data_IF_489932850888
#
_entry.id   IF_489932850888
#
_cell.length_a   1.000
_cell.length_b   1.000
_cell.length_c   1.000
_cell.angle_alpha   90.00
_cell.angle_beta   90.00
_cell.angle_gamma   90.00
#
_symmetry.space_group_name_H-M   'P 1'
#
loop_
_entity.id
_entity.type
_entity.pdbx_description
1 polymer ?
#
# COMPACT_ATOMS: atom_id res chain seq x y z
N UNK A 1 -20.97 -19.14 0.30
CA UNK A 1 -20.95 -19.04 -1.10
C UNK A 1 -20.31 -20.76 -1.65
N UNK A 2 -20.33 -21.00 -2.55
CA UNK A 2 -19.76 -22.14 -3.28
C UNK A 2 -18.40 -22.16 -3.93
N UNK A 3 -17.41 -22.60 -3.85
CA UNK A 3 -16.17 -22.24 -4.11
C UNK A 3 -16.04 -22.04 -5.90
N UNK A 4 -16.89 -22.75 -6.56
CA UNK A 4 -17.33 -21.81 -7.83
C UNK A 4 -18.20 -20.27 -8.01
N UNK A 5 -18.78 -20.09 -6.88
CA UNK A 5 -18.81 -19.00 -7.18
C UNK A 5 -17.69 -17.47 -6.88
N UNK A 6 -17.37 -18.09 -5.52
CA UNK A 6 -15.99 -17.50 -5.53
C UNK A 6 -14.73 -17.34 -6.58
N UNK A 7 -14.86 -18.46 -7.41
CA UNK A 7 -14.24 -18.43 -8.87
C UNK A 7 -14.43 -17.27 -9.65
N UNK A 8 -15.74 -17.45 -9.97
CA UNK A 8 -16.57 -16.51 -10.96
C UNK A 8 -16.35 -15.33 -10.05
N UNK A 9 -16.53 -15.10 -9.03
CA UNK A 9 -16.51 -13.43 -8.02
C UNK A 9 -15.16 -12.77 -8.18
N UNK A 10 -13.66 -13.48 -8.33
CA UNK A 10 -12.66 -12.69 -8.53
C UNK A 10 -12.41 -12.69 -10.21
N UNK A 11 -12.92 -13.91 -11.01
CA UNK A 11 -12.95 -13.31 -12.62
C UNK A 11 -13.59 -11.91 -12.88
N UNK A 12 -14.83 -11.99 -12.40
CA UNK A 12 -15.55 -10.96 -12.33
C UNK A 12 -15.44 -9.18 -12.34
N UNK A 13 -14.44 -9.89 -10.58
CA UNK A 13 -13.42 -8.99 -9.57
C UNK A 13 -12.24 -7.94 -10.60
N UNK A 14 -11.96 -9.04 -11.61
CA UNK A 14 -10.61 -8.95 -12.36
C UNK A 14 -11.20 -7.52 -14.16
N UNK A 15 -12.23 -8.42 -14.20
CA UNK A 15 -13.18 -7.42 -15.26
C UNK A 15 -13.57 -6.57 -15.06
N UNK A 16 -13.81 -5.89 -13.67
CA UNK A 16 -14.69 -4.82 -13.35
C UNK A 16 -13.71 -3.61 -13.16
N UNK A 17 -12.14 -4.22 -12.75
CA UNK A 17 -11.15 -3.48 -12.40
C UNK A 17 -9.96 -3.52 -13.49
N UNK A 18 -10.25 -4.31 -14.37
CA UNK A 18 -8.65 -3.94 -15.47
C UNK A 18 -9.63 -3.74 -16.67
N UNK A 19 -9.83 -2.88 -16.94
CA UNK A 19 -9.93 -2.20 -18.58
C UNK A 19 -9.75 -2.91 -19.65
N UNK A 20 -8.19 -3.21 -19.38
CA UNK A 20 -7.74 -4.18 -20.46
C UNK A 20 -8.35 -5.66 -20.64
N UNK A 21 -8.85 -6.09 -19.67
CA UNK A 21 -9.45 -7.32 -19.52
C UNK A 21 -10.67 -7.12 -20.32
N UNK A 22 -11.06 -8.15 -21.23
CA UNK A 22 -12.37 -7.97 -22.18
C UNK A 22 -13.32 -8.97 -22.20
N UNK A 23 -12.68 -10.33 -21.43
CA UNK A 23 -13.27 -11.28 -21.87
C UNK A 23 -12.90 -12.29 -20.49
N UNK A 24 -13.87 -13.26 -19.52
CA UNK A 24 -13.48 -14.43 -18.82
C UNK A 24 -12.23 -15.53 -19.56
N UNK A 25 -12.53 -16.18 -20.82
CA UNK A 25 -11.59 -16.84 -20.92
C UNK A 25 -10.16 -15.83 -21.01
N UNK A 26 -10.14 -15.07 -21.42
CA UNK A 26 -8.94 -13.91 -20.97
C UNK A 26 -8.11 -13.89 -19.81
N UNK A 27 -8.90 -13.38 -18.86
CA UNK A 27 -8.40 -13.66 -17.11
C UNK A 27 -8.03 -15.18 -16.80
N UNK A 28 -9.22 -16.08 -17.31
CA UNK A 28 -8.52 -17.83 -16.65
C UNK A 28 -7.23 -18.27 -17.67
N UNK A 29 -7.05 -17.46 -18.76
CA UNK A 29 -5.71 -18.25 -19.50
C UNK A 29 -4.53 -17.25 -18.81
N UNK A 30 -4.81 -15.83 -19.25
CA UNK A 30 -3.15 -15.35 -19.11
C UNK A 30 -3.35 -14.09 -18.30
N UNK A 31 -4.27 -14.01 -16.54
CA UNK A 31 -3.88 -13.32 -15.81
C UNK A 31 -3.21 -13.78 -14.42
N UNK A 32 -1.60 -13.86 -14.43
CA UNK A 32 -0.66 -14.94 -13.69
C UNK A 32 -1.70 -14.24 -11.86
N UNK A 33 -2.23 -12.85 -11.41
CA UNK A 33 -3.12 -12.55 -10.77
C UNK A 33 -4.39 -13.64 -9.99
N UNK A 34 -4.71 -14.41 -10.71
CA UNK A 34 -5.66 -15.19 -10.98
C UNK A 34 -5.57 -16.22 -10.89
N UNK A 35 -4.56 -16.67 -11.42
CA UNK A 35 -4.13 -18.13 -11.28
C UNK A 35 -2.86 -17.80 -9.86
N UNK A 36 -2.34 -17.67 -9.53
CA UNK A 36 -1.77 -17.61 -8.07
C UNK A 36 -2.71 -17.69 -6.98
N UNK A 37 -4.25 -16.87 -7.16
CA UNK A 37 -5.53 -16.50 -6.25
C UNK A 37 -6.05 -17.90 -6.31
N UNK A 38 -6.52 -18.81 -7.61
CA UNK A 38 -6.66 -19.95 -7.31
C UNK A 38 -6.10 -21.11 -6.99
N UNK A 39 -5.06 -21.61 -7.37
CA UNK A 39 -4.19 -22.19 -6.60
C UNK A 39 -3.92 -21.84 -4.83
N UNK A 40 -3.96 -20.60 -4.46
CA UNK A 40 -3.72 -20.50 -3.46
C UNK A 40 -5.07 -20.78 -2.39
N UNK A 41 -6.48 -20.94 -3.02
CA UNK A 41 -7.85 -21.30 -2.50
C UNK A 41 -7.24 -23.07 -2.18
N UNK A 42 -6.76 -24.01 -3.41
CA UNK A 42 -6.88 -25.58 -2.76
C UNK A 42 -5.42 -25.52 -2.06
N UNK A 43 -4.36 -24.65 -1.87
CA UNK A 43 -3.18 -24.83 -1.00
C UNK A 43 -3.79 -24.26 0.45
N UNK A 44 -4.26 -23.18 0.79
CA UNK A 44 -5.41 -23.08 1.93
C UNK A 44 -5.83 -23.88 2.75
N UNK A 45 -6.49 -24.67 1.56
CA UNK A 45 -7.42 -26.09 1.96
C UNK A 45 -6.32 -26.82 2.85
N UNK A 46 -5.81 -27.01 1.66
CA UNK A 46 -4.43 -28.51 2.02
C UNK A 46 -3.87 -28.11 3.69
N UNK A 47 -3.27 -26.60 3.09
CA UNK A 47 -2.80 -26.28 4.86
C UNK A 47 -3.59 -26.46 6.23
N UNK A 48 -4.72 -25.71 6.00
CA UNK A 48 -5.88 -26.22 7.24
C UNK A 48 -5.92 -28.20 7.56
N UNK A 49 -5.26 -28.68 6.55
CA UNK A 49 -5.75 -30.24 6.79
C UNK A 49 -4.29 -30.54 7.11
N UNK A 50 -3.10 -29.73 7.61
CA UNK A 50 -1.72 -29.92 8.25
C UNK A 50 -1.21 -30.71 7.20
N UNK A 51 -1.42 -31.06 5.92
CA UNK A 51 -0.36 -31.13 5.04
C UNK A 51 0.34 -30.15 4.52
N UNK A 52 1.22 -29.46 5.24
CA UNK A 52 2.49 -28.19 5.44
C UNK A 52 3.23 -28.16 4.10
N UNK A 53 3.99 -29.60 3.79
CA UNK A 53 4.89 -29.53 2.65
C UNK A 53 4.38 -29.38 1.39
N UNK A 54 3.17 -29.70 1.13
CA UNK A 54 2.32 -30.21 -0.02
C UNK A 54 1.59 -28.88 -0.48
N UNK A 55 1.04 -28.25 0.53
CA UNK A 55 0.49 -26.67 0.44
C UNK A 55 1.67 -25.62 0.43
N UNK A 56 2.81 -25.56 0.76
CA UNK A 56 3.97 -24.91 0.75
C UNK A 56 4.37 -24.94 -0.76
N UNK A 57 4.81 -26.47 -1.29
CA UNK A 57 5.17 -26.91 -2.73
C UNK A 57 4.46 -26.38 -3.64
N UNK A 58 2.74 -26.02 -3.83
CA UNK A 58 2.10 -26.30 -4.45
C UNK A 58 2.23 -24.53 -4.78
N UNK A 59 2.62 -23.76 -3.44
CA UNK A 59 2.84 -22.07 -3.54
C UNK A 59 4.05 -21.64 -4.17
N UNK A 60 5.25 -22.78 -4.09
CA UNK A 60 6.27 -22.51 -4.62
C UNK A 60 6.07 -22.29 -5.85
N UNK A 61 5.53 -23.45 -6.31
CA UNK A 61 5.63 -23.60 -8.05
C UNK A 61 4.42 -22.44 -8.83
N UNK A 62 3.66 -22.04 -8.01
CA UNK A 62 3.11 -20.67 -8.84
C UNK A 62 4.11 -19.33 -8.72
N UNK A 63 4.90 -19.41 -7.62
CA UNK A 63 5.82 -18.35 -7.17
C UNK A 63 6.48 -18.42 -8.97
N UNK A 64 7.10 -19.57 -8.95
CA UNK A 64 8.09 -19.89 -9.84
C UNK A 64 7.43 -19.26 -11.38
N UNK A 65 6.43 -19.49 -11.69
CA UNK A 65 5.21 -19.16 -13.06
C UNK A 65 4.53 -17.81 -12.90
N UNK A 66 4.49 -17.13 -12.12
CA UNK A 66 3.86 -15.98 -11.59
C UNK A 66 4.40 -14.56 -11.14
N UNK A 67 5.89 -15.04 -10.41
CA UNK A 67 6.51 -14.35 -9.49
C UNK A 67 5.79 -13.35 -8.46
N UNK A 68 4.65 -14.05 -8.46
CA UNK A 68 3.88 -13.91 -6.82
C UNK A 68 4.02 -15.05 -5.84
N UNK A 69 4.07 -14.56 -4.39
CA UNK A 69 4.87 -15.26 -3.46
C UNK A 69 3.29 -14.87 -2.25
N UNK A 70 2.47 -16.02 -1.84
CA UNK A 70 1.14 -16.26 -1.16
C UNK A 70 1.63 -16.92 -0.58
N UNK A 71 1.65 -16.90 0.94
CA UNK A 71 1.95 -17.96 2.29
C UNK A 71 0.50 -18.38 2.23
N UNK A 72 0.10 -20.34 1.80
CA UNK A 72 -0.98 -20.68 2.35
C UNK A 72 -1.45 -20.77 3.59
N UNK A 73 -0.98 -19.98 4.51
CA UNK A 73 -1.60 -19.65 5.54
C UNK A 73 -2.42 -18.68 5.74
N UNK A 74 -2.54 -17.78 4.70
CA UNK A 74 -2.96 -16.25 4.47
C UNK A 74 -4.53 -16.72 4.32
N UNK A 75 -5.70 -15.69 5.10
CA UNK A 75 -6.72 -15.61 4.85
C UNK A 75 -7.21 -14.60 4.04
N UNK A 76 -7.72 -14.86 2.99
CA UNK A 76 -8.12 -14.27 1.70
C UNK A 76 -9.90 -14.58 1.43
N UNK A 77 -10.40 -12.93 0.83
CA UNK A 77 -12.07 -12.85 1.28
C UNK A 77 -12.23 -13.21 -0.27
N UNK A 78 -13.31 -13.01 -0.86
CA UNK A 78 -14.05 -12.95 -2.11
C UNK A 78 -13.60 -11.98 -2.81
N UNK A 79 -13.58 -11.57 -4.43
CA UNK A 79 -13.32 -10.91 -5.46
C UNK A 79 -11.91 -10.22 -4.80
N UNK A 80 -10.54 -10.49 -4.81
CA UNK A 80 -9.67 -10.56 -4.47
C UNK A 80 -8.66 -10.27 -5.90
N UNK A 81 -8.22 -9.04 -5.89
CA UNK A 81 -7.61 -9.35 -7.62
C UNK A 81 -6.15 -9.27 -7.37
N UNK A 82 -5.26 -9.61 -7.84
CA UNK A 82 -3.82 -8.79 -8.20
C UNK A 82 -3.76 -8.48 -9.70
N UNK A 83 -3.38 -7.16 -10.13
CA UNK A 83 -4.05 -6.80 -11.23
C UNK A 83 -2.04 -6.75 -11.36
N UNK A 84 -1.06 -7.07 -12.55
CA UNK A 84 -0.06 -7.96 -12.89
C UNK A 84 0.69 -8.37 -12.17
N UNK A 85 1.17 -8.19 -10.94
CA UNK A 85 1.52 -9.46 -9.96
C UNK A 85 2.84 -9.21 -9.56
N UNK A 86 3.81 -8.91 -9.90
CA UNK A 86 5.45 -9.42 -10.21
C UNK A 86 5.85 -8.96 -9.02
N UNK A 87 5.62 -9.37 -7.97
CA UNK A 87 6.79 -9.14 -6.71
C UNK A 87 6.05 -9.52 -5.76
N UNK A 88 4.78 -9.40 -6.08
CA UNK A 88 3.52 -9.46 -4.66
C UNK A 88 3.99 -10.43 -3.77
N UNK A 89 3.84 -9.51 -2.21
CA UNK A 89 4.43 -11.40 -1.36
C UNK A 89 3.50 -10.90 -0.36
N UNK A 90 2.88 -11.83 0.30
CA UNK A 90 1.23 -12.20 1.11
C UNK A 90 2.12 -12.96 2.50
N UNK A 91 2.12 -12.17 3.51
CA UNK A 91 2.89 -13.56 4.42
C UNK A 91 1.46 -14.09 4.96
N UNK A 92 2.14 -14.89 6.56
CA UNK A 92 1.14 -16.35 6.84
C UNK A 92 0.38 -15.60 7.14
N UNK A 93 0.01 -14.78 8.16
CA UNK A 93 -1.03 -14.39 9.38
C UNK A 93 -1.66 -12.57 8.70
N UNK A 94 -1.51 -13.00 7.36
CA UNK A 94 -2.09 -11.92 6.76
C UNK A 94 -3.62 -12.20 6.58
N UNK A 95 -4.42 -11.19 6.44
CA UNK A 95 -5.77 -11.48 6.58
C UNK A 95 -6.63 -10.63 5.58
N UNK A 96 -7.42 -10.84 4.67
CA UNK A 96 -7.84 -9.81 3.50
C UNK A 96 -9.21 -9.91 3.05
N UNK A 97 -9.89 -9.26 3.48
CA UNK A 97 -11.21 -8.58 3.09
C UNK A 97 -11.84 -9.11 1.76
N UNK A 98 -12.95 -8.73 1.67
CA UNK A 98 -13.69 -8.58 0.32
C UNK A 98 -13.09 -7.64 -0.21
N UNK A 99 -13.47 -7.51 -1.60
CA UNK A 99 -13.56 -6.60 -2.78
C UNK A 99 -11.63 -5.80 -2.81
N UNK A 100 -10.70 -6.26 -2.81
CA UNK A 100 -8.99 -5.88 -2.25
C UNK A 100 -8.55 -6.05 -3.71
N UNK A 101 -7.81 -5.05 -4.07
CA UNK A 101 -6.77 -4.99 -4.89
C UNK A 101 -5.83 -4.60 -4.55
N UNK A 102 -4.95 -5.33 -5.16
CA UNK A 102 -3.04 -5.01 -4.77
C UNK A 102 -2.33 -5.01 -6.22
N UNK A 103 -1.36 -4.29 -6.58
CA UNK A 103 -0.91 -4.06 -7.91
C UNK A 103 0.76 -5.03 -7.55
N UNK A 104 1.40 -4.55 -8.43
CA UNK A 104 2.45 -5.37 -8.58
C UNK A 104 3.95 -4.56 -7.65
N UNK A 105 4.46 -5.58 -7.14
CA UNK A 105 5.48 -5.51 -6.39
C UNK A 105 5.20 -5.04 -4.34
N UNK A 106 3.37 -5.48 -4.54
CA UNK A 106 3.11 -5.16 -2.92
C UNK A 106 3.70 -5.71 -1.87
N UNK A 107 3.90 -5.92 -0.52
CA UNK A 107 4.49 -6.63 -0.01
C UNK A 107 3.52 -6.10 1.51
N UNK A 108 2.80 -7.47 1.68
CA UNK A 108 2.05 -7.85 3.32
C UNK A 108 2.97 -8.19 4.16
N UNK A 109 4.09 -7.92 4.67
CA UNK A 109 5.22 -8.06 5.22
C UNK A 109 4.74 -8.19 7.14
N UNK A 110 5.75 -8.91 7.75
CA UNK A 110 5.62 -8.85 9.41
C UNK A 110 6.74 -8.61 10.07
N UNK A 111 7.01 -8.00 10.79
CA UNK A 111 7.83 -7.63 11.90
C UNK A 111 8.23 -8.32 12.96
N UNK A 112 7.96 -9.77 13.30
CA UNK A 112 7.86 -10.16 14.22
C UNK A 112 8.74 -12.00 13.61
N UNK A 113 9.65 -12.38 14.45
CA UNK A 113 9.86 -14.14 14.35
C UNK A 113 9.27 -14.73 15.00
N UNK A 114 8.31 -14.25 15.69
CA UNK A 114 7.24 -14.84 16.77
C UNK A 114 6.50 -15.57 15.84
N UNK A 115 5.55 -17.13 16.69
CA UNK A 115 4.40 -17.28 15.59
C UNK A 115 2.98 -16.73 16.53
N UNK A 116 2.39 -15.38 16.16
CA UNK A 116 1.53 -14.66 16.64
C UNK A 116 1.25 -13.55 14.94
N UNK A 117 0.09 -13.37 15.38
CA UNK A 117 -0.33 -12.27 14.48
C UNK A 117 0.68 -10.98 14.44
N UNK A 118 1.57 -10.97 12.81
CA UNK A 118 2.45 -10.43 12.64
C UNK A 118 2.59 -9.12 10.65
N UNK A 119 1.42 -9.66 10.17
CA UNK A 119 1.36 -9.40 9.16
C UNK A 119 -0.08 -8.26 8.81
N UNK A 120 -0.39 -7.72 8.58
CA UNK A 120 -1.37 -6.75 8.26
C UNK A 120 -2.91 -7.49 7.97
N UNK A 121 -4.09 -6.85 8.25
CA UNK A 121 -5.40 -7.21 8.07
C UNK A 121 -5.38 -5.90 7.07
N UNK A 122 -6.37 -5.97 6.09
CA UNK A 122 -7.43 -5.37 5.32
C UNK A 122 -8.47 -5.79 5.49
N UNK A 123 -9.60 -4.78 5.88
CA UNK A 123 -10.74 -5.15 6.13
C UNK A 123 -11.88 -5.52 5.05
N UNK A 124 -11.55 -4.56 3.84
CA UNK A 124 -12.55 -4.91 2.47
C UNK A 124 -12.38 -3.39 1.64
N UNK A 125 -12.74 -3.84 0.28
CA UNK A 125 -12.92 -2.74 -0.46
C UNK A 125 -11.26 -1.65 -0.34
N UNK A 126 -10.18 -2.23 -0.17
CA UNK A 126 -9.45 -1.97 -0.52
C UNK A 126 -8.17 -1.88 -2.02
N UNK A 127 -7.53 -0.92 -2.22
CA UNK A 127 -6.90 -0.53 -3.17
C UNK A 127 -5.83 0.02 -3.09
N UNK A 128 -4.15 -1.01 -2.85
CA UNK A 128 -2.94 -1.19 -2.38
C UNK A 128 -2.25 -0.95 -3.68
N UNK A 129 -1.68 0.38 -3.90
CA UNK A 129 -0.79 0.54 -4.87
C UNK A 129 0.79 0.10 -5.35
N UNK A 130 0.98 0.35 -6.31
CA UNK A 130 2.38 -0.73 -7.13
C UNK A 130 3.62 -0.16 -5.92
N UNK A 131 4.19 -1.45 -5.53
CA UNK A 131 5.15 -1.39 -4.82
C UNK A 131 5.15 -1.24 -3.53
N UNK A 132 3.77 -0.93 -2.88
CA UNK A 132 3.50 0.04 -1.27
C UNK A 132 4.05 -1.24 -0.68
N UNK A 133 4.54 -1.37 0.71
CA UNK A 133 4.88 -2.10 1.68
C UNK A 133 3.85 -1.48 3.51
N UNK A 134 3.13 -3.00 3.47
CA UNK A 134 2.02 -2.85 4.46
C UNK A 134 2.97 -3.82 5.25
N UNK A 135 3.60 -3.06 6.88
CA UNK A 135 4.66 -4.30 7.48
C UNK A 135 3.92 -3.89 8.99
N UNK A 136 3.73 -5.23 9.12
CA UNK A 136 3.60 -5.82 10.95
C UNK A 136 1.88 -5.97 11.09
N UNK A 137 1.99 -6.12 12.19
CA UNK A 137 0.23 -6.45 12.43
C UNK A 137 -0.75 -5.39 12.75
N UNK A 138 -1.10 -4.18 11.45
CA UNK A 138 -1.52 -3.15 11.40
C UNK A 138 -2.70 -3.32 10.91
N UNK A 139 -3.85 -2.64 10.79
CA UNK A 139 -5.22 -2.83 10.19
C UNK A 139 -5.45 -1.64 9.19
N UNK A 140 -5.65 -2.01 7.88
CA UNK A 140 -6.24 -0.96 6.95
C UNK A 140 -7.75 -1.29 6.59
N UNK A 141 -7.87 -0.04 7.30
CA UNK A 141 -9.71 0.01 7.57
C UNK A 141 -10.28 -0.38 6.19
N UNK A 142 -11.97 -0.47 6.15
CA UNK A 142 -12.90 -0.21 4.98
C UNK A 142 -12.74 0.76 3.94
N UNK A 143 -12.76 0.30 2.49
CA UNK A 143 -12.65 1.58 1.13
C UNK A 143 -10.94 2.64 1.46
N UNK A 144 -10.27 1.87 2.49
CA UNK A 144 -8.80 2.59 2.57
C UNK A 144 -7.82 2.43 1.25
N UNK A 145 -7.15 3.48 0.71
CA UNK A 145 -6.28 3.74 -0.10
C UNK A 145 -4.62 3.75 0.08
N UNK A 146 -4.43 2.62 -0.39
CA UNK A 146 -2.55 3.03 -0.55
C UNK A 146 -1.82 3.51 -1.73
N UNK A 147 -1.43 4.55 -1.89
CA UNK A 147 -0.54 5.07 -2.76
C UNK A 147 0.69 4.63 -3.02
N UNK A 148 1.09 4.49 -4.71
CA UNK A 148 1.89 3.62 -4.76
C UNK A 148 3.57 3.93 -3.82
N UNK A 149 4.18 2.87 -3.43
CA UNK A 149 5.84 2.87 -3.02
C UNK A 149 5.32 3.55 -1.57
N UNK A 150 4.51 3.44 -1.14
CA UNK A 150 3.85 3.85 0.39
C UNK A 150 4.99 3.36 1.32
N UNK A 151 5.15 3.04 2.37
CA UNK A 151 5.37 2.31 3.49
C UNK A 151 4.71 2.37 4.91
N UNK A 152 3.51 1.66 5.12
CA UNK A 152 2.63 1.74 6.04
C UNK A 152 3.45 1.37 7.67
N UNK A 153 3.14 2.04 8.59
CA UNK A 153 3.99 1.21 9.21
C UNK A 153 2.93 0.89 10.56
N UNK A 154 1.86 1.95 10.42
CA UNK A 154 0.85 2.02 11.71
C UNK A 154 -0.66 1.81 11.15
N UNK A 155 -1.77 1.52 11.68
CA UNK A 155 -3.30 1.54 11.28
C UNK A 155 -3.71 2.44 10.78
N UNK A 156 -4.73 2.23 9.24
CA UNK A 156 -5.17 3.37 8.66
C UNK A 156 -6.82 3.28 8.74
N UNK A 157 -7.44 4.56 8.94
CA UNK A 157 -8.47 4.53 9.22
C UNK A 157 -9.54 3.88 7.77
N UNK A 158 -11.00 3.67 8.01
CA UNK A 158 -11.87 3.30 6.84
C UNK A 158 -11.89 4.78 5.98
N UNK A 159 -11.98 4.62 4.77
CA UNK A 159 -11.89 6.02 3.47
C UNK A 159 -10.73 6.49 3.30
N UNK A 160 -9.68 6.29 4.07
CA UNK A 160 -8.71 7.00 4.37
C UNK A 160 -7.34 6.31 2.60
N UNK A 161 -7.28 7.90 2.11
CA UNK A 161 -5.83 7.96 1.55
C UNK A 161 -4.45 8.09 2.08
N UNK A 162 -3.21 6.91 1.94
CA UNK A 162 -1.93 7.14 2.69
C UNK A 162 -1.44 7.31 1.27
N UNK A 163 -0.27 8.05 1.52
CA UNK A 163 0.78 7.66 0.46
C UNK A 163 2.43 8.22 1.39
N UNK A 164 3.64 8.23 0.73
CA UNK A 164 4.62 8.55 1.14
C UNK A 164 5.55 7.13 2.17
N UNK A 165 6.89 7.67 2.42
CA UNK A 165 7.24 6.83 3.00
C UNK A 165 8.55 7.74 4.55
N UNK A 166 7.72 7.44 5.50
CA UNK A 166 6.81 6.75 5.86
C UNK A 166 5.36 7.25 5.46
N UNK A 167 4.53 6.26 5.52
CA UNK A 167 3.14 6.87 4.98
C UNK A 167 1.84 7.70 5.57
N UNK A 168 1.50 8.63 5.31
CA UNK A 168 1.11 9.43 6.07
C UNK A 168 -0.53 9.58 5.44
N UNK A 169 -1.07 9.69 6.16
CA UNK A 169 -2.64 10.20 5.92
C UNK A 169 -3.06 11.64 5.04
N UNK A 170 -3.47 11.65 3.94
CA UNK A 170 -3.59 12.96 2.82
C UNK A 170 -4.95 13.12 2.89
N UNK A 171 -6.07 12.23 3.08
CA UNK A 171 -7.43 12.41 2.75
C UNK A 171 -8.09 11.19 3.19
N UNK A 172 -9.22 11.94 4.17
CA UNK A 172 -10.21 10.89 4.04
C UNK A 172 -11.60 11.49 3.62
N UNK A 173 -12.58 10.45 3.38
CA UNK A 173 -13.90 10.32 2.23
C UNK A 173 -14.64 10.13 3.68
N UNK A 174 -15.52 11.25 3.63
CA UNK A 174 -16.66 10.78 4.92
C UNK A 174 -18.16 10.60 3.72
N UNK A 175 -18.30 8.86 4.41
CA UNK A 175 -19.45 8.22 3.22
C UNK A 175 -20.88 8.51 3.67
N UNK A 176 -21.15 9.91 4.94
CA UNK A 176 -22.28 10.52 4.62
C UNK A 176 -22.68 11.33 3.74
N UNK A 177 -21.73 12.18 3.12
CA UNK A 177 -21.69 12.95 2.40
C UNK A 177 -21.22 13.27 1.36
N UNK A 178 -19.85 12.23 0.98
CA UNK A 178 -19.31 11.99 -0.10
C UNK A 178 -17.81 13.27 0.02
N UNK A 179 -17.68 14.11 1.14
CA UNK A 179 -16.78 15.01 0.79
C UNK A 179 -15.98 14.08 0.73
N UNK A 180 -14.48 14.73 0.16
CA UNK A 180 -13.19 14.43 0.56
C UNK A 180 -12.36 15.24 1.65
N UNK A 181 -12.33 14.79 2.41
CA UNK A 181 -11.28 15.53 3.73
C UNK A 181 -10.02 15.84 3.68
N UNK A 182 -9.06 16.69 3.12
CA UNK A 182 -7.74 16.84 2.69
C UNK A 182 -6.97 17.46 4.39
N UNK A 183 -6.22 16.00 4.47
CA UNK A 183 -5.71 15.91 5.78
C UNK A 183 -4.07 17.07 5.79
N UNK A 184 -3.66 17.79 6.80
CA UNK A 184 -2.80 18.71 6.68
C UNK A 184 -1.62 17.46 6.15
N UNK A 185 -0.59 18.34 5.61
CA UNK A 185 0.95 17.38 4.96
C UNK A 185 1.94 17.64 5.89
N UNK A 186 2.45 16.87 7.24
CA UNK A 186 3.30 17.40 7.61
C UNK A 186 4.82 17.74 7.34
N UNK A 187 4.84 17.27 6.15
CA UNK A 187 6.07 17.34 5.61
C UNK A 187 6.09 18.90 4.71
N UNK A 188 4.97 18.97 4.04
CA UNK A 188 4.66 20.22 3.62
C UNK A 188 4.58 21.28 4.44
N UNK A 189 3.96 20.94 5.40
CA UNK A 189 4.26 22.49 6.26
C UNK A 189 5.47 22.44 7.12
N UNK A 190 6.24 21.34 7.11
CA UNK A 190 7.64 21.63 7.83
C UNK A 190 8.35 22.12 6.43
N UNK A 191 8.27 22.14 5.24
CA UNK A 191 9.04 22.89 4.05
C UNK A 191 8.58 24.21 3.56
N UNK A 192 7.39 24.07 4.17
CA UNK A 192 6.77 25.58 4.18
C UNK A 192 7.32 26.82 5.28
N UNK A 193 7.52 26.40 6.63
CA UNK A 193 7.97 26.62 7.51
C UNK A 193 9.46 27.03 7.46
N UNK A 194 10.16 25.83 6.94
CA UNK A 194 11.93 26.23 6.28
C UNK A 194 11.82 27.02 5.43
N UNK A 195 10.86 27.24 4.31
CA UNK A 195 11.15 28.43 3.39
C UNK A 195 10.68 29.22 4.27
N UNK A 196 10.22 30.38 5.08
CA UNK A 196 9.70 30.99 5.66
C UNK A 196 11.02 31.53 7.12
N UNK A 197 11.75 30.51 7.37
CA UNK A 197 13.09 30.83 8.13
C UNK A 197 14.10 30.92 7.40
N UNK A 198 14.22 30.58 5.94
CA UNK A 198 14.91 31.15 5.32
C UNK A 198 14.53 32.50 4.56
N UNK A 199 13.66 32.79 4.12
CA UNK A 199 13.32 34.31 3.92
C UNK A 199 13.96 35.18 5.22
N UNK A 200 13.39 35.18 6.91
CA UNK A 200 13.99 35.81 8.02
C UNK A 200 15.46 35.89 7.79
N UNK A 201 15.79 34.79 7.68
CA UNK A 201 17.35 34.39 7.77
C UNK A 201 17.82 35.50 6.68
N UNK A 202 17.69 35.21 5.29
CA UNK A 202 17.69 36.55 3.73
C UNK A 202 17.51 37.89 4.20
N UNK A 203 16.45 38.37 4.95
CA UNK A 203 16.72 39.56 5.39
C UNK A 203 17.26 40.42 6.29
N UNK A 204 17.45 39.27 7.13
CA UNK A 204 18.61 39.31 8.29
C UNK A 204 20.02 39.53 8.21
N UNK A 205 20.51 38.68 6.83
CA UNK A 205 21.68 39.13 6.03
C UNK A 205 21.68 40.05 5.51
N UNK A 206 20.80 40.78 4.66
CA UNK A 206 21.03 41.85 4.33
C UNK A 206 21.14 43.02 4.53
N UNK A 207 20.87 42.74 6.14
CA UNK A 207 20.48 43.84 6.70
C UNK A 207 21.70 44.41 7.76
N UNK A 208 22.10 42.89 8.03
CA UNK A 208 23.54 43.20 8.36
C UNK A 208 24.55 43.56 7.43
N UNK A 209 24.50 43.23 6.29
CA UNK A 209 25.26 43.74 5.51
C UNK A 209 25.30 45.12 5.37
N UNK A 210 23.86 45.56 5.08
CA UNK A 210 24.03 46.87 4.73
C UNK A 210 24.59 47.69 6.11
N UNK A 211 24.17 47.16 7.09
CA UNK A 211 24.88 47.96 8.23
C UNK A 211 26.57 47.87 8.56
N UNK A 212 27.00 46.75 7.87
CA UNK A 212 28.50 46.93 7.70
C UNK A 212 29.19 47.66 6.54
N UNK A 213 28.37 47.70 5.42
CA UNK A 213 29.04 48.54 4.60
C UNK A 213 28.30 50.17 5.40
N UNK A 214 27.28 50.90 5.80
CA UNK A 214 27.29 51.98 6.70
C UNK A 214 28.53 52.34 7.62
N UNK A 215 29.16 50.94 8.42
CA UNK A 215 30.45 51.24 9.29
C UNK A 215 31.65 51.74 8.76
N UNK A 216 31.61 50.72 7.58
CA UNK A 216 33.19 50.98 6.66
C UNK A 216 32.88 52.72 6.29
N UNK A 217 32.20 52.86 5.40
CA UNK A 217 31.55 54.36 5.05
C UNK A 217 32.25 55.32 5.77
N UNK A 218 31.79 55.05 7.17
CA UNK A 218 31.92 56.23 8.18
C UNK A 218 33.55 55.94 8.71
N UNK A 219 33.98 55.38 8.77
CA UNK A 219 35.71 54.86 8.89
C UNK A 219 36.59 55.70 7.95
N UNK A 220 35.93 55.93 6.71
CA UNK A 220 37.09 56.54 5.40
C UNK A 220 36.77 57.74 4.88
N UNK A 221 35.23 58.46 5.84
CA UNK A 221 35.72 60.24 6.13
C UNK A 221 36.93 60.92 6.18
N UNK A 222 37.41 61.63 5.47
CA UNK A 222 39.13 61.80 5.46
C UNK A 222 38.79 63.43 6.06
N UNK A 223 39.55 63.74 7.00
CA UNK A 223 39.62 65.34 7.67
C UNK A 223 40.22 66.32 6.62
#
# INVERSE_FOLDING_TARGET
>A
MSLFQDILGDINATLDRDPAATRKLEVLLFYPGFHARLVHRFAHFIYKKRLLLIAKGLMYLVRLTTHIEIHPGAKIGPRFVIDHGSGVVIGETTEIGPNVTLYQGVTLGGTSTKRIKRHPTLVGDNVVGAGAKIIGAVEIGQGARIGAGSVVLTNVPENATVIGVPGHITHVKDDSNGVIQRMPDPEWERLNLLDSKMDELNESITHLQKHIEELHSEQHEPE
#
